data_IF_388428510713
#
_entry.id   IF_388428510713
#
_cell.length_a   1.000
_cell.length_b   1.000
_cell.length_c   1.000
_cell.angle_alpha   90.00
_cell.angle_beta   90.00
_cell.angle_gamma   90.00
#
_symmetry.space_group_name_H-M   'P 1'
#
loop_
_entity.id
_entity.type
_entity.pdbx_description
1 polymer ?
#
# COMPACT_ATOMS: atom_id res chain seq x y z
N UNK A 1 1.48 -6.95 -29.92
CA UNK A 1 2.93 -5.93 -29.98
C UNK A 1 1.52 -4.60 -29.59
N UNK A 2 1.97 -3.76 -28.29
CA UNK A 2 1.19 -2.73 -28.04
C UNK A 2 1.20 -1.54 -28.68
N UNK A 3 -0.06 -1.54 -28.63
CA UNK A 3 -0.78 -0.57 -29.86
C UNK A 3 0.01 1.12 -29.36
N UNK A 4 0.46 1.59 -30.84
CA UNK A 4 1.23 3.29 -30.41
C UNK A 4 -0.50 3.78 -30.31
N UNK A 5 -0.52 4.04 -29.30
CA UNK A 5 -1.30 5.03 -28.89
C UNK A 5 -1.32 6.70 -28.45
N UNK A 6 -1.82 7.56 -28.94
CA UNK A 6 -1.32 8.98 -28.81
C UNK A 6 -1.17 9.17 -27.11
N UNK A 7 -1.95 8.75 -26.50
CA UNK A 7 -1.59 8.49 -25.01
C UNK A 7 0.11 7.93 -24.80
N UNK A 8 -0.39 6.79 -25.09
CA UNK A 8 1.25 6.19 -24.79
C UNK A 8 2.59 6.70 -25.23
N UNK A 9 2.10 7.69 -26.14
CA UNK A 9 3.73 8.68 -26.98
C UNK A 9 3.66 9.82 -26.13
N UNK A 10 2.13 10.27 -25.97
CA UNK A 10 2.51 11.69 -24.96
C UNK A 10 3.32 11.06 -23.65
N UNK A 11 2.98 10.32 -22.88
CA UNK A 11 3.44 9.55 -21.58
C UNK A 11 4.72 9.19 -21.87
N UNK A 12 5.64 8.69 -22.93
CA UNK A 12 7.03 8.64 -23.30
C UNK A 12 7.48 9.84 -22.94
N UNK A 13 7.18 10.66 -24.20
CA UNK A 13 7.57 11.90 -24.11
C UNK A 13 7.49 13.24 -22.77
N UNK A 14 6.63 12.79 -21.72
CA UNK A 14 7.07 13.20 -20.42
C UNK A 14 7.77 12.72 -19.57
N UNK A 15 8.19 11.45 -19.79
CA UNK A 15 9.12 10.54 -18.73
C UNK A 15 10.39 10.88 -19.35
N UNK A 16 10.34 11.20 -20.73
CA UNK A 16 11.93 11.02 -21.52
C UNK A 16 12.33 12.79 -20.60
N UNK A 17 11.56 13.61 -20.48
CA UNK A 17 11.95 15.05 -20.65
C UNK A 17 12.18 15.00 -18.78
N UNK A 18 11.83 14.39 -17.99
CA UNK A 18 11.96 14.00 -16.73
C UNK A 18 12.61 13.69 -16.27
N UNK A 19 13.33 12.20 -16.91
CA UNK A 19 14.11 11.17 -16.16
C UNK A 19 15.44 11.88 -17.23
N UNK A 20 15.25 11.47 -18.37
CA UNK A 20 16.21 11.12 -19.72
C UNK A 20 16.06 10.23 -20.41
N UNK A 21 17.11 9.80 -21.62
CA UNK A 21 17.05 8.90 -22.08
C UNK A 21 17.30 7.88 -21.50
N UNK A 22 18.49 7.78 -21.06
CA UNK A 22 18.82 6.44 -19.97
C UNK A 22 17.47 5.61 -19.32
N UNK A 23 16.80 6.33 -18.73
CA UNK A 23 15.73 5.50 -17.67
C UNK A 23 14.45 5.23 -18.48
N UNK A 24 14.20 6.22 -19.75
CA UNK A 24 13.07 5.95 -20.59
C UNK A 24 13.55 5.06 -21.21
N UNK A 25 14.87 4.49 -21.68
CA UNK A 25 15.18 3.03 -22.34
C UNK A 25 15.09 2.42 -21.58
N UNK A 26 15.37 2.34 -20.30
CA UNK A 26 15.30 1.09 -19.09
C UNK A 26 13.96 0.52 -19.03
N UNK A 27 13.45 1.59 -18.41
CA UNK A 27 11.49 1.57 -18.41
C UNK A 27 10.55 0.84 -19.77
N UNK A 28 11.36 1.39 -20.82
CA UNK A 28 11.00 0.41 -22.36
C UNK A 28 10.82 -0.95 -22.41
N UNK A 29 12.44 -1.27 -21.98
CA UNK A 29 12.67 -2.93 -22.27
C UNK A 29 12.21 -3.55 -21.38
N UNK A 30 12.01 -3.00 -19.81
CA UNK A 30 11.08 -3.97 -18.77
C UNK A 30 9.60 -4.01 -18.95
N UNK A 31 8.95 -2.92 -19.81
CA UNK A 31 7.83 -3.27 -20.20
C UNK A 31 7.80 -4.21 -21.20
N UNK A 32 8.40 -4.33 -22.33
CA UNK A 32 8.68 -4.95 -23.39
C UNK A 32 8.79 -6.71 -22.74
N UNK A 33 9.66 -6.92 -21.85
CA UNK A 33 9.76 -8.19 -20.93
C UNK A 33 8.49 -8.75 -20.30
N UNK A 34 7.78 -7.90 -19.64
CA UNK A 34 6.50 -8.33 -19.28
C UNK A 34 5.27 -8.45 -19.84
N UNK A 35 5.07 -10.08 -20.28
CA UNK A 35 4.16 -10.49 -20.64
C UNK A 35 3.02 -10.59 -19.24
N UNK A 36 2.20 -9.39 -19.28
CA UNK A 36 1.15 -9.54 -18.60
C UNK A 36 0.11 -10.75 -19.14
N UNK A 37 -0.30 -11.66 -18.56
CA UNK A 37 -1.01 -13.05 -18.81
C UNK A 37 -2.43 -12.61 -17.69
N UNK A 38 -2.78 -11.61 -17.78
CA UNK A 38 -3.45 -11.17 -16.20
C UNK A 38 -5.16 -11.62 -17.10
N UNK A 39 -6.29 -12.15 -16.30
CA UNK A 39 -7.41 -12.13 -16.34
C UNK A 39 -8.12 -12.06 -15.31
N UNK A 40 -9.08 -11.50 -15.03
CA UNK A 40 -10.13 -11.54 -13.89
C UNK A 40 -11.20 -12.70 -13.97
N UNK A 41 -11.46 -13.65 -12.77
CA UNK A 41 -12.07 -14.41 -13.41
C UNK A 41 -12.92 -14.12 -11.52
N UNK A 42 -13.96 -13.86 -12.00
CA UNK A 42 -15.79 -13.29 -11.06
C UNK A 42 -15.48 -15.36 -10.43
N UNK A 43 -15.71 -14.89 -9.14
CA UNK A 43 -16.10 -16.04 -8.28
C UNK A 43 -17.48 -16.98 -9.03
N UNK A 44 -17.49 -17.72 -9.15
CA UNK A 44 -18.59 -18.64 -9.79
C UNK A 44 -19.82 -19.07 -8.54
N UNK A 45 -21.12 -19.21 -9.68
CA UNK A 45 -22.43 -18.57 -9.44
C UNK A 45 -22.39 -19.61 -7.80
N UNK A 46 -22.02 -21.00 -7.78
CA UNK A 46 -22.06 -21.60 -6.46
C UNK A 46 -21.89 -21.14 -5.24
N UNK A 47 -20.07 -20.54 -5.82
CA UNK A 47 -19.53 -19.46 -4.81
C UNK A 47 -20.48 -18.32 -4.21
N UNK A 48 -21.13 -17.32 -4.72
CA UNK A 48 -21.68 -16.80 -4.71
C UNK A 48 -22.89 -16.71 -3.74
N UNK A 49 -23.56 -17.97 -3.85
CA UNK A 49 -24.70 -18.56 -3.71
C UNK A 49 -24.14 -18.68 -1.89
N UNK A 50 -22.81 -19.71 -1.91
CA UNK A 50 -22.98 -20.20 -0.96
C UNK A 50 -22.47 -18.75 0.37
N UNK A 51 -21.80 -17.84 -0.26
CA UNK A 51 -21.63 -16.77 0.62
C UNK A 51 -22.86 -15.97 1.24
N UNK A 52 -24.01 -15.55 0.12
CA UNK A 52 -25.00 -15.04 0.73
C UNK A 52 -25.64 -15.89 1.93
N UNK A 53 -25.66 -17.21 1.73
CA UNK A 53 -26.51 -17.97 2.71
C UNK A 53 -25.42 -18.35 4.33
N UNK A 54 -24.48 -18.04 3.98
CA UNK A 54 -23.05 -17.73 5.05
C UNK A 54 -23.12 -16.62 5.69
N UNK A 55 -23.29 -15.24 4.95
CA UNK A 55 -23.65 -13.96 5.11
C UNK A 55 -25.03 -13.41 5.95
N UNK A 56 -26.19 -14.35 5.68
CA UNK A 56 -27.27 -14.60 6.14
C UNK A 56 -27.45 -14.76 7.49
N UNK A 57 -26.14 -15.60 7.74
CA UNK A 57 -26.14 -16.39 9.47
C UNK A 57 -24.94 -15.71 10.38
N UNK A 58 -24.34 -14.63 9.76
CA UNK A 58 -23.34 -13.55 10.17
C UNK A 58 -24.17 -12.55 11.14
N UNK A 59 -23.75 -12.60 12.75
CA UNK A 59 -24.28 -10.89 13.24
C UNK A 59 -23.99 -10.06 12.51
N UNK A 60 -25.28 -9.48 12.05
CA UNK A 60 -25.16 -8.11 11.15
C UNK A 60 -24.06 -7.09 11.34
N UNK A 61 -23.07 -7.00 10.57
CA UNK A 61 -22.26 -5.51 10.30
C UNK A 61 -22.74 -4.84 9.09
N UNK A 62 -23.41 -3.92 9.54
CA UNK A 62 -23.77 -3.10 8.21
C UNK A 62 -22.23 -1.98 7.88
N UNK A 63 -22.02 -1.82 6.74
CA UNK A 63 -21.68 -1.00 5.91
C UNK A 63 -22.01 0.47 5.74
N UNK A 64 -21.60 1.01 5.43
CA UNK A 64 -21.60 2.37 4.68
C UNK A 64 -21.00 2.96 3.48
N UNK A 65 -21.50 2.79 2.03
CA UNK A 65 -20.45 2.66 0.94
C UNK A 65 -20.41 4.31 0.88
N UNK A 66 -19.60 5.19 1.11
CA UNK A 66 -19.17 6.62 0.29
C UNK A 66 -19.01 6.74 -1.29
N UNK A 67 -20.19 7.37 -2.12
CA UNK A 67 -19.97 7.78 -3.03
C UNK A 67 -20.20 9.49 -3.13
N UNK A 68 -19.20 10.10 -3.80
CA UNK A 68 -19.52 11.13 -3.91
C UNK A 68 -19.68 11.51 -5.95
N UNK A 69 -21.00 11.63 -6.08
CA UNK A 69 -20.97 12.29 -7.89
C UNK A 69 -21.22 13.36 -7.78
N UNK A 70 -20.14 13.68 -8.91
CA UNK A 70 -20.29 15.15 -9.73
C UNK A 70 -20.76 14.88 -11.21
N UNK A 71 -21.51 15.13 -12.04
CA UNK A 71 -21.89 15.16 -13.33
C UNK A 71 -21.03 13.52 -13.78
N UNK A 72 -21.86 12.56 -13.17
CA UNK A 72 -21.18 10.94 -13.19
C UNK A 72 -22.16 10.66 -14.51
N UNK A 73 -21.31 10.13 -15.94
CA UNK A 73 -22.26 9.48 -17.00
C UNK A 73 -23.05 8.53 -16.66
N UNK A 74 -24.56 8.95 -17.10
CA UNK A 74 -25.61 7.69 -16.44
C UNK A 74 -24.95 5.95 -16.72
N UNK A 75 -24.04 5.81 -17.67
CA UNK A 75 -24.08 4.69 -17.46
C UNK A 75 -22.56 3.79 -16.84
N UNK A 76 -21.81 4.45 -16.25
CA UNK A 76 -21.17 4.05 -15.94
C UNK A 76 -22.13 4.52 -13.99
N UNK A 77 -22.35 5.47 -13.58
CA UNK A 77 -23.48 5.88 -12.28
C UNK A 77 -24.24 4.49 -12.29
N UNK A 78 -24.96 3.27 -13.00
CA UNK A 78 -25.69 2.27 -13.03
C UNK A 78 -24.94 1.33 -12.50
N UNK A 79 -23.80 1.06 -13.67
CA UNK A 79 -22.80 -0.05 -13.71
C UNK A 79 -22.23 -0.20 -12.03
N UNK A 80 -21.75 1.02 -11.73
CA UNK A 80 -21.58 1.41 -9.91
C UNK A 80 -22.35 1.02 -8.91
N UNK A 81 -23.77 1.31 -9.47
CA UNK A 81 -25.19 0.84 -8.15
C UNK A 81 -25.17 -0.16 -8.29
N UNK A 82 -25.22 -1.03 -9.95
CA UNK A 82 -25.72 -2.49 -10.10
C UNK A 82 -24.31 -3.38 -9.33
N UNK A 83 -23.00 -3.03 -8.81
CA UNK A 83 -21.86 -3.63 -8.11
C UNK A 83 -21.98 -3.43 -6.79
N UNK A 84 -22.73 -2.63 -6.69
CA UNK A 84 -22.82 -2.91 -5.05
C UNK A 84 -24.25 -3.10 -4.48
N UNK A 85 -25.26 -3.45 -5.09
CA UNK A 85 -26.51 -3.63 -5.82
C UNK A 85 -26.22 -5.34 -5.56
N UNK A 86 -25.22 -5.98 -6.36
CA UNK A 86 -24.80 -7.29 -6.30
C UNK A 86 -24.13 -7.87 -5.09
N UNK A 87 -23.79 -7.29 -3.82
CA UNK A 87 -22.74 -7.97 -2.92
C UNK A 87 -23.95 -9.10 -2.72
N UNK A 88 -22.52 -10.16 -2.07
CA UNK A 88 -23.40 -11.17 -1.28
C UNK A 88 -23.42 -10.87 -0.07
N UNK A 89 -22.83 -9.96 0.52
CA UNK A 89 -23.29 -9.69 1.75
C UNK A 89 -23.82 -8.42 2.23
N UNK A 90 -25.53 -8.39 2.19
CA UNK A 90 -26.84 -7.64 2.06
C UNK A 90 -26.52 -6.42 3.05
N UNK A 91 -26.17 -6.49 3.88
CA UNK A 91 -26.07 -5.75 5.23
C UNK A 91 -25.16 -3.82 4.94
N UNK A 92 -25.66 -3.25 4.28
CA UNK A 92 -24.97 -2.09 3.58
C UNK A 92 -26.02 -1.09 3.53
N UNK A 93 -25.66 -0.22 3.16
CA UNK A 93 -26.10 1.48 2.63
C UNK A 93 -25.21 1.87 2.04
N UNK A 94 -25.53 2.40 0.74
CA UNK A 94 -24.97 3.07 -0.38
C UNK A 94 -25.83 4.68 -0.09
N UNK A 95 -24.87 5.11 -0.11
CA UNK A 95 -24.87 7.22 0.21
C UNK A 95 -24.28 7.92 -1.06
N UNK A 96 -24.97 8.25 -1.94
CA UNK A 96 -25.10 8.75 -2.94
C UNK A 96 -25.15 10.30 -2.96
N UNK A 97 -23.78 11.06 -2.52
CA UNK A 97 -23.77 12.31 -2.18
C UNK A 97 -23.19 13.35 -3.74
N UNK A 98 -24.59 13.98 -4.55
CA UNK A 98 -24.56 14.18 -5.61
C UNK A 98 -24.44 16.14 -5.48
N UNK A 99 -22.94 16.64 -6.06
CA UNK A 99 -23.38 18.12 -6.32
C UNK A 99 -22.84 18.36 -7.81
N UNK A 100 -23.69 17.95 -8.27
CA UNK A 100 -24.37 18.21 -9.95
C UNK A 100 -24.78 19.27 -10.26
N UNK A 101 -25.87 19.84 -9.56
CA UNK A 101 -26.35 21.08 -9.41
C UNK A 101 -27.37 20.70 -10.19
N UNK A 102 -28.02 19.64 -11.10
CA UNK A 102 -28.72 19.20 -11.90
C UNK A 102 -29.68 18.06 -11.48
N UNK A 103 -30.70 17.48 -12.32
CA UNK A 103 -31.24 16.26 -12.09
C UNK A 103 -30.81 14.86 -12.47
N UNK A 104 -30.00 15.29 -12.83
CA UNK A 104 -29.09 13.89 -14.06
C UNK A 104 -29.03 12.52 -13.32
N UNK A 105 -28.09 12.88 -12.03
CA UNK A 105 -27.52 11.82 -11.29
C UNK A 105 -29.44 11.22 -10.54
N UNK A 106 -30.00 12.23 -10.20
CA UNK A 106 -31.37 11.97 -9.09
C UNK A 106 -32.29 11.12 -10.66
N UNK A 107 -32.41 11.34 -11.44
CA UNK A 107 -33.16 10.63 -12.02
C UNK A 107 -32.47 9.19 -12.93
N UNK A 108 -31.44 8.77 -12.60
CA UNK A 108 -30.75 7.58 -12.34
C UNK A 108 -31.08 6.67 -11.23
N UNK A 109 -30.61 7.60 -10.22
CA UNK A 109 -31.32 7.14 -8.54
C UNK A 109 -32.63 6.56 -8.60
N UNK A 110 -33.46 7.12 -9.29
CA UNK A 110 -35.02 7.29 -9.28
C UNK A 110 -35.89 6.09 -9.71
N UNK A 111 -34.89 5.59 -10.43
CA UNK A 111 -35.29 4.30 -11.24
C UNK A 111 -34.66 3.14 -10.15
N UNK A 112 -34.06 2.62 -9.09
CA UNK A 112 -34.03 1.69 -8.30
C UNK A 112 -34.58 1.75 -7.31
N UNK A 113 -35.28 0.91 -6.95
CA UNK A 113 -36.84 0.64 -5.91
C UNK A 113 -35.96 0.29 -4.79
N UNK A 114 -34.17 0.25 -4.64
CA UNK A 114 -33.77 -0.49 -3.29
C UNK A 114 -33.89 0.66 -2.34
N UNK A 115 -34.51 0.27 -1.11
CA UNK A 115 -34.27 1.36 0.28
C UNK A 115 -32.77 1.34 0.84
N UNK A 116 -31.49 0.14 0.42
CA UNK A 116 -30.19 0.46 0.96
C UNK A 116 -29.96 1.94 -0.13
N UNK A 117 -30.13 2.16 -0.52
CA UNK A 117 -30.12 2.85 -1.39
C UNK A 117 -30.21 4.95 -1.38
N UNK A 118 -29.19 5.89 -0.55
CA UNK A 118 -29.28 6.97 0.12
C UNK A 118 -28.77 8.31 -1.11
N UNK A 119 -30.13 8.80 -1.72
CA UNK A 119 -29.63 9.73 -2.36
C UNK A 119 -29.43 11.07 -1.72
N UNK A 120 -28.23 11.97 -1.73
CA UNK A 120 -28.30 13.27 -0.86
C UNK A 120 -27.45 14.73 -1.65
N UNK A 121 -28.50 15.18 -2.21
CA UNK A 121 -28.31 16.37 -3.06
C UNK A 121 -27.41 17.86 -2.25
N UNK A 122 -26.41 17.66 -2.82
CA UNK A 122 -25.44 18.74 -2.13
C UNK A 122 -25.80 19.88 -2.53
N UNK A 123 -25.97 21.78 -1.84
CA UNK A 123 -26.04 22.53 -2.62
C UNK A 123 -25.03 22.97 -3.01
N UNK A 124 -23.66 22.60 -2.88
CA UNK A 124 -22.52 23.37 -3.93
C UNK A 124 -21.55 22.07 -3.63
N UNK A 125 -20.76 22.46 -4.94
CA UNK A 125 -19.62 21.30 -5.32
C UNK A 125 -18.38 21.88 -4.05
N UNK A 126 -17.94 21.07 -3.28
CA UNK A 126 -16.95 21.83 -2.27
C UNK A 126 -15.47 20.49 -3.23
N UNK A 127 -15.59 20.08 -3.76
CA UNK A 127 -14.67 19.65 -4.16
C UNK A 127 -14.51 18.01 -3.68
N UNK A 128 -13.66 16.83 -3.88
CA UNK A 128 -13.99 15.41 -3.64
C UNK A 128 -14.12 15.39 -2.37
N UNK A 129 -12.91 15.83 -1.64
CA UNK A 129 -12.97 15.55 0.06
C UNK A 129 -14.18 16.62 0.35
N UNK A 130 -14.55 17.89 0.29
CA UNK A 130 -15.92 18.40 0.36
C UNK A 130 -17.05 17.23 0.40
N UNK A 131 -17.67 17.20 -0.47
CA UNK A 131 -18.53 16.32 -0.99
C UNK A 131 -18.51 14.79 -0.14
N UNK A 132 -17.28 14.16 -0.11
CA UNK A 132 -17.05 13.03 0.61
C UNK A 132 -17.31 12.49 2.52
N UNK A 133 -16.95 14.44 2.68
CA UNK A 133 -17.38 14.36 4.32
C UNK A 133 -18.55 14.53 4.61
N UNK A 134 -19.30 15.54 3.51
CA UNK A 134 -20.95 15.60 3.11
C UNK A 134 -21.75 14.32 3.39
N UNK A 135 -20.98 13.38 2.21
CA UNK A 135 -21.51 12.07 2.39
C UNK A 135 -21.43 11.45 3.93
N UNK A 136 -20.42 11.71 4.26
CA UNK A 136 -20.18 10.91 5.99
C UNK A 136 -20.38 10.61 7.08
N UNK A 137 -21.29 12.41 6.82
CA UNK A 137 -22.42 12.56 7.80
C UNK A 137 -23.79 12.40 7.94
N UNK A 138 -23.79 11.61 6.96
CA UNK A 138 -24.98 10.57 6.84
C UNK A 138 -24.53 8.89 6.89
N UNK A 139 -23.62 8.25 7.03
CA UNK A 139 -22.83 7.18 7.46
C UNK A 139 -23.76 6.48 8.81
N UNK A 140 -24.05 5.48 8.87
CA UNK A 140 -24.65 4.77 10.31
C UNK A 140 -24.32 3.38 10.53
N UNK A 141 -23.39 2.76 9.54
CA UNK A 141 -22.33 1.55 9.16
C UNK A 141 -21.52 1.74 10.53
N UNK A 142 -21.04 0.64 10.88
CA UNK A 142 -19.50 0.44 11.63
C UNK A 142 -18.64 0.54 10.80
N UNK A 143 -18.38 0.37 9.51
CA UNK A 143 -17.33 0.01 8.42
C UNK A 143 -18.01 1.32 7.30
N UNK A 144 -17.12 2.08 7.03
CA UNK A 144 -17.30 3.00 5.74
C UNK A 144 -16.28 2.49 4.66
N UNK A 145 -16.72 2.31 3.15
CA UNK A 145 -15.94 1.75 2.32
C UNK A 145 -16.44 3.14 1.41
N UNK A 146 -15.12 3.10 0.61
CA UNK A 146 -14.82 4.44 0.04
C UNK A 146 -14.86 3.70 -1.47
N UNK A 147 -15.72 4.40 -2.63
CA UNK A 147 -16.18 4.12 -3.63
C UNK A 147 -16.33 5.28 -4.84
N UNK A 148 -15.18 5.30 -5.61
CA UNK A 148 -15.60 6.39 -7.31
C UNK A 148 -16.66 5.77 -8.07
N UNK A 149 -17.40 7.22 -8.39
CA UNK A 149 -18.72 7.32 -8.66
C UNK A 149 -18.94 6.35 -10.49
N UNK A 150 -17.69 6.00 -10.86
CA UNK A 150 -17.71 5.64 -12.08
C UNK A 150 -16.45 4.14 -11.80
N UNK A 151 -16.27 3.75 -10.94
CA UNK A 151 -15.79 2.11 -10.84
C UNK A 151 -16.48 1.32 -10.18
N UNK A 152 -16.25 0.13 -10.17
CA UNK A 152 -16.76 -1.48 -9.47
C UNK A 152 -16.38 -1.98 -8.66
N UNK A 153 -17.44 -2.14 -7.99
CA UNK A 153 -16.89 -3.54 -6.82
C UNK A 153 -16.74 -4.87 -7.18
N UNK A 154 -15.92 -5.69 -7.14
CA UNK A 154 -16.70 -7.54 -6.90
C UNK A 154 -17.90 -7.85 -6.41
N UNK A 155 -18.77 -8.89 -6.52
CA UNK A 155 -19.88 -9.45 -6.48
C UNK A 155 -19.83 -9.80 -4.62
N UNK A 156 -18.41 -9.67 -4.27
CA UNK A 156 -17.98 -10.94 -3.19
C UNK A 156 -17.36 -9.44 -2.31
N UNK A 157 -16.93 -8.50 -2.79
CA UNK A 157 -16.23 -7.50 -2.03
C UNK A 157 -16.70 -7.27 -0.50
N UNK A 158 -17.82 -7.14 -0.17
CA UNK A 158 -18.42 -6.59 1.36
C UNK A 158 -18.43 -8.21 1.76
N UNK A 159 -18.37 -9.13 1.55
CA UNK A 159 -18.62 -10.26 1.94
C UNK A 159 -16.90 -10.48 2.60
N UNK A 160 -16.47 -10.63 1.55
CA UNK A 160 -14.79 -11.07 2.23
C UNK A 160 -14.27 -9.56 3.41
N UNK A 161 -14.81 -8.20 3.18
CA UNK A 161 -14.15 -7.32 3.93
C UNK A 161 -14.96 -8.00 5.66
N UNK A 162 -16.48 -8.57 5.78
CA UNK A 162 -16.91 -8.60 6.64
C UNK A 162 -16.25 -10.03 7.68
N UNK A 163 -16.03 -11.10 6.56
CA UNK A 163 -14.83 -11.85 7.09
C UNK A 163 -13.67 -11.86 7.52
N UNK A 164 -13.15 -10.78 6.91
CA UNK A 164 -11.50 -10.77 7.42
C UNK A 164 -12.30 -9.62 8.73
N UNK A 165 -12.81 -9.29 8.83
CA UNK A 165 -13.13 -8.22 10.27
C UNK A 165 -13.66 -9.46 11.08
N UNK A 166 -14.28 -10.24 10.88
CA UNK A 166 -14.85 -11.59 11.91
C UNK A 166 -13.94 -12.27 12.09
N UNK A 167 -13.07 -12.76 11.77
CA UNK A 167 -11.15 -13.18 11.79
C UNK A 167 -10.35 -12.57 12.81
N UNK A 168 -10.35 -11.31 12.24
CA UNK A 168 -9.41 -10.56 13.31
C UNK A 168 -10.26 -10.51 14.77
N UNK A 169 -12.00 -10.19 14.93
CA UNK A 169 -12.22 -9.95 16.17
C UNK A 169 -12.15 -11.04 16.79
N UNK A 170 -12.25 -12.57 16.06
CA UNK A 170 -12.24 -13.85 16.65
C UNK A 170 -11.05 -14.38 17.55
N UNK A 171 -9.64 -13.38 16.66
CA UNK A 171 -8.20 -13.21 17.26
C UNK A 171 -8.28 -12.07 18.40
N UNK A 172 -9.37 -11.88 18.65
CA UNK A 172 -9.01 -9.74 19.85
C UNK A 172 -8.44 -9.14 18.95
N UNK A 173 -8.35 -8.44 17.71
CA UNK A 173 -7.85 -7.89 17.05
C UNK A 173 -9.36 -6.79 16.43
N UNK A 174 -9.00 -5.39 16.40
CA UNK A 174 -10.30 -4.84 16.02
C UNK A 174 -9.13 -4.20 14.82
N UNK A 175 -9.66 -4.71 13.20
CA UNK A 175 -9.55 -3.96 12.25
C UNK A 175 -10.08 -2.46 12.54
N UNK A 176 -9.61 -1.72 12.22
CA UNK A 176 -9.63 0.05 12.03
C UNK A 176 -9.52 0.44 10.78
N UNK A 177 -8.81 -0.44 9.75
CA UNK A 177 -8.56 0.20 8.30
C UNK A 177 -8.48 -1.30 7.97
N UNK A 178 -8.97 -1.68 6.44
CA UNK A 178 -9.04 -2.63 5.54
C UNK A 178 -8.81 -2.38 4.34
N UNK A 179 -7.81 -2.96 3.44
CA UNK A 179 -7.46 -2.44 2.16
C UNK A 179 -7.74 -3.88 1.25
N UNK A 180 -7.87 -3.88 0.28
CA UNK A 180 -7.90 -5.11 -0.73
C UNK A 180 -6.69 -4.68 -1.85
N UNK A 181 -6.29 -5.91 -2.93
CA UNK A 181 -6.35 -6.06 -4.73
C UNK A 181 -7.17 -5.48 -5.11
N UNK A 182 -6.36 -4.28 -6.06
CA UNK A 182 -7.05 -3.85 -7.14
C UNK A 182 -6.69 -4.54 -8.92
N UNK A 183 -7.51 -4.18 -9.83
CA UNK A 183 -7.40 -4.12 -11.30
C UNK A 183 -7.33 -3.06 -11.74
N UNK A 184 -7.78 -2.58 -13.08
CA UNK A 184 -8.33 -2.16 -13.80
C UNK A 184 -9.15 -2.49 -14.94
N UNK A 185 -10.00 -1.83 -15.19
CA UNK A 185 -10.89 -2.36 -16.14
C UNK A 185 -10.93 -1.33 -17.44
N UNK A 186 -11.21 -1.57 -18.83
CA UNK A 186 -11.64 -0.48 -19.75
C UNK A 186 -13.11 0.30 -19.19
N UNK A 187 -13.31 0.92 -20.35
CA UNK A 187 -14.61 2.32 -20.59
C UNK A 187 -15.63 1.31 -20.29
N UNK A 188 -16.05 0.04 -20.71
CA UNK A 188 -17.15 -0.77 -20.57
C UNK A 188 -17.25 -1.63 -19.68
N UNK A 189 -15.96 -1.65 -18.90
CA UNK A 189 -16.30 -2.67 -17.61
C UNK A 189 -15.86 -3.87 -17.77
N UNK A 190 -15.12 -4.60 -19.15
CA UNK A 190 -15.60 -5.80 -19.51
C UNK A 190 -14.15 -6.31 -19.91
N UNK A 191 -13.32 -5.96 -19.95
CA UNK A 191 -11.27 -6.09 -20.04
C UNK A 191 -10.65 -5.68 -18.88
N UNK A 192 -10.50 -6.62 -18.12
CA UNK A 192 -9.77 -6.02 -17.07
C UNK A 192 -7.85 -6.59 -17.15
N UNK A 193 -7.37 -5.32 -16.74
CA UNK A 193 -5.84 -5.29 -17.07
C UNK A 193 -5.02 -5.02 -15.37
N UNK A 194 -3.60 -4.86 -15.65
CA UNK A 194 -2.86 -4.26 -14.41
C UNK A 194 -3.59 -4.40 -13.02
N UNK A 195 -3.24 -6.14 -12.56
CA UNK A 195 -3.62 -6.22 -11.07
C UNK A 195 -2.53 -5.69 -10.27
N UNK A 196 -3.07 -4.93 -9.51
CA UNK A 196 -2.17 -4.57 -8.25
C UNK A 196 -2.07 -5.72 -7.22
N UNK A 197 -1.66 -6.99 -6.86
CA UNK A 197 -1.46 -7.41 -5.67
C UNK A 197 -0.55 -6.33 -4.68
N UNK A 198 -1.54 -6.18 -3.11
CA UNK A 198 -0.88 -5.31 -2.54
C UNK A 198 0.31 -6.09 -1.67
N UNK A 199 0.94 -5.72 -1.00
CA UNK A 199 1.31 -6.62 0.43
C UNK A 199 1.01 -6.07 1.34
N UNK A 200 1.18 -6.68 2.84
CA UNK A 200 0.72 -7.11 4.31
C UNK A 200 0.91 -5.74 4.64
N UNK A 201 0.65 -4.76 5.28
CA UNK A 201 0.53 -3.44 5.59
C UNK A 201 2.31 -3.10 5.75
N UNK A 202 2.50 -2.34 5.41
CA UNK A 202 4.40 -2.31 5.32
C UNK A 202 4.52 -0.06 5.10
N UNK A 203 4.82 -0.21 6.50
CA UNK A 203 5.10 1.66 6.77
C UNK A 203 5.93 2.06 6.12
N UNK A 204 7.26 1.85 5.66
CA UNK A 204 8.05 2.43 4.45
C UNK A 204 7.57 2.31 3.53
N UNK A 205 6.77 1.34 2.58
CA UNK A 205 5.94 1.42 1.21
C UNK A 205 5.34 2.25 1.21
N UNK A 206 4.12 2.52 2.65
CA UNK A 206 3.05 3.20 2.13
C UNK A 206 3.87 5.04 2.38
N UNK A 207 4.70 4.99 3.15
CA UNK A 207 5.76 6.39 3.26
C UNK A 207 6.54 6.85 1.55
N UNK A 208 6.57 5.65 0.60
CA UNK A 208 7.00 5.78 -0.74
C UNK A 208 5.74 6.30 -1.64
N UNK A 209 4.58 5.55 -1.57
CA UNK A 209 3.72 6.25 -2.43
C UNK A 209 2.12 5.26 -1.74
N UNK A 210 1.01 5.76 -2.36
CA UNK A 210 -0.36 5.29 -1.81
C UNK A 210 -0.45 3.58 -2.70
N UNK A 211 -0.12 2.88 -2.02
CA UNK A 211 -0.31 1.48 -2.42
C UNK A 211 -1.72 0.44 -2.55
N UNK A 212 -2.23 1.40 -0.88
CA UNK A 212 -3.55 0.78 -0.56
C UNK A 212 -5.09 1.35 -1.19
N UNK A 213 -5.18 2.68 -1.66
CA UNK A 213 -5.56 2.77 -2.30
C UNK A 213 -7.03 2.57 -2.60
N UNK A 214 -7.24 1.57 -3.50
CA UNK A 214 -8.85 0.92 -3.58
C UNK A 214 -8.68 -0.51 -3.06
N UNK A 215 -9.85 -1.44 -2.91
CA UNK A 215 -10.93 -0.52 -1.93
C UNK A 215 -10.80 -0.42 -0.15
N UNK A 216 -10.82 0.78 -0.05
CA UNK A 216 -10.30 1.03 1.22
C UNK A 216 -11.94 1.12 1.91
N UNK A 217 -12.06 0.28 2.75
CA UNK A 217 -12.88 0.09 4.17
C UNK A 217 -11.88 0.57 5.70
N UNK A 218 -12.68 1.37 6.14
CA UNK A 218 -12.19 2.34 7.40
C UNK A 218 -13.67 2.03 9.09
N UNK A 219 -12.75 1.98 9.53
CA UNK A 219 -14.16 1.99 11.19
C UNK A 219 -14.52 3.46 11.12
N UNK A 220 -16.20 3.39 10.78
CA UNK A 220 -16.82 4.58 10.78
C UNK A 220 -16.24 5.81 11.52
N UNK A 221 -16.16 5.50 12.75
CA UNK A 221 -15.82 6.30 13.77
C UNK A 221 -14.49 7.04 13.59
N UNK A 222 -13.61 6.11 13.25
CA UNK A 222 -12.21 6.64 12.61
C UNK A 222 -11.92 7.83 11.53
N UNK A 223 -13.08 7.27 10.79
CA UNK A 223 -13.08 8.03 9.26
C UNK A 223 -13.90 9.65 10.17
N UNK A 224 -14.67 9.17 10.58
CA UNK A 224 -15.26 10.74 11.54
C UNK A 224 -14.44 11.66 11.97
N UNK A 225 -13.78 11.07 12.57
CA UNK A 225 -12.80 11.79 13.71
C UNK A 225 -11.68 12.26 12.64
N UNK A 226 -11.53 11.79 11.54
CA UNK A 226 -10.07 12.05 10.72
C UNK A 226 -10.66 12.63 9.43
N UNK A 227 -11.73 12.74 9.19
CA UNK A 227 -12.14 13.17 7.68
C UNK A 227 -11.54 13.85 6.75
N UNK A 228 -11.75 13.86 5.70
CA UNK A 228 -10.86 14.27 4.44
C UNK A 228 -10.74 15.84 4.42
N UNK A 229 -9.45 16.09 4.01
CA UNK A 229 -8.97 17.45 4.04
C UNK A 229 -8.80 17.99 2.76
N UNK A 230 -9.30 19.07 2.39
CA UNK A 230 -9.53 19.88 1.12
C UNK A 230 -8.03 20.29 0.63
N UNK A 231 -7.13 20.61 1.25
CA UNK A 231 -5.79 20.80 0.63
C UNK A 231 -5.37 19.71 0.24
N UNK A 232 -5.65 18.45 0.67
CA UNK A 232 -4.93 17.76 -0.04
C UNK A 232 -5.58 16.65 -1.23
N UNK A 233 -6.80 17.98 -2.07
CA UNK A 233 -7.47 17.08 -3.46
C UNK A 233 -7.11 16.54 -4.63
N UNK A 234 -7.13 15.54 -4.65
CA UNK A 234 -6.25 14.56 -5.61
C UNK A 234 -5.40 13.60 -4.88
N UNK A 235 -5.08 13.87 -3.93
CA UNK A 235 -4.73 12.56 -3.12
C UNK A 235 -4.99 12.85 -1.56
N UNK A 236 -6.61 13.16 -1.22
CA UNK A 236 -6.73 13.09 -0.12
C UNK A 236 -7.19 11.65 0.31
N UNK A 237 -7.29 11.01 -0.27
CA UNK A 237 -7.31 9.49 0.16
C UNK A 237 -5.73 8.81 1.00
N UNK A 238 -5.29 9.18 0.26
CA UNK A 238 -3.50 9.30 1.14
C UNK A 238 -3.35 9.86 2.18
N UNK A 239 -3.48 10.95 2.11
CA UNK A 239 -3.63 11.75 3.46
C UNK A 239 -4.39 11.30 4.38
N UNK A 240 -5.63 10.44 3.91
CA UNK A 240 -6.45 9.62 5.13
C UNK A 240 -5.85 8.88 5.85
N UNK A 241 -4.93 7.77 4.42
CA UNK A 241 -4.78 6.64 5.30
C UNK A 241 -3.12 6.88 5.62
N UNK A 242 -2.59 7.55 5.26
CA UNK A 242 -1.48 8.58 6.72
C UNK A 242 -1.77 8.65 8.23
N UNK A 243 -2.89 9.51 8.11
CA UNK A 243 -3.88 10.30 9.45
C UNK A 243 -4.09 8.58 10.04
N UNK A 244 -4.82 8.08 9.42
CA UNK A 244 -5.62 6.82 10.11
C UNK A 244 -4.17 5.52 10.21
N UNK A 245 -3.14 5.83 10.10
CA UNK A 245 -1.62 4.98 10.45
C UNK A 245 -1.34 5.82 11.70
N UNK A 246 -1.21 6.73 11.79
CA UNK A 246 -0.78 7.78 12.67
C UNK A 246 -1.64 7.55 14.13
N UNK A 247 -2.93 7.65 13.98
CA UNK A 247 -4.14 7.67 14.73
C UNK A 247 -4.36 6.11 15.63
N UNK A 248 -3.93 4.92 14.33
CA UNK A 248 -4.19 3.50 15.23
C UNK A 248 -2.86 3.33 15.95
N UNK A 249 -1.70 4.12 15.76
CA UNK A 249 0.07 3.57 16.54
C UNK A 249 -0.37 4.56 17.71
N UNK A 250 -1.04 5.82 18.10
CA UNK A 250 -1.43 6.62 18.94
C UNK A 250 -2.09 5.95 19.86
N UNK A 251 -3.56 5.26 19.27
CA UNK A 251 -4.57 4.96 20.27
C UNK A 251 -3.97 3.50 21.24
N UNK A 252 -3.12 3.51 20.67
CA UNK A 252 -2.41 1.95 21.15
C UNK A 252 -1.26 2.31 22.06
N UNK A 253 -0.87 3.81 22.39
CA UNK A 253 0.31 4.51 22.96
C UNK A 253 1.29 4.03 22.45
N UNK A 254 1.39 3.50 20.96
CA UNK A 254 2.62 3.64 20.51
C UNK A 254 2.86 4.47 19.21
N UNK A 255 4.13 5.49 19.05
CA UNK A 255 4.60 6.17 18.51
C UNK A 255 5.10 5.95 17.07
N UNK A 256 4.70 5.81 16.30
CA UNK A 256 4.66 5.09 14.73
C UNK A 256 6.48 4.81 14.57
N UNK A 257 7.25 5.70 14.88
CA UNK A 257 8.51 5.37 14.73
C UNK A 257 9.25 4.92 15.97
N UNK A 258 8.85 4.79 17.06
CA UNK A 258 9.14 4.06 17.67
C UNK A 258 9.30 2.25 18.10
N UNK A 259 10.11 1.98 18.78
CA UNK A 259 10.69 0.32 18.68
C UNK A 259 9.04 -0.26 19.50
N UNK A 260 9.12 -1.06 18.97
CA UNK A 260 7.51 -1.80 19.60
C UNK A 260 7.60 -2.68 20.67
N UNK A 261 6.72 -2.60 21.12
CA UNK A 261 7.07 -3.27 22.82
C UNK A 261 7.37 -4.91 22.78
N UNK A 262 7.86 -5.27 23.25
CA UNK A 262 7.82 -7.16 22.95
C UNK A 262 7.22 -7.25 23.75
N UNK A 263 5.99 -8.51 23.35
CA UNK A 263 4.88 -8.87 24.24
C UNK A 263 3.82 -8.23 23.76
N UNK A 264 3.67 -6.93 23.65
CA UNK A 264 2.33 -6.36 23.02
C UNK A 264 1.92 -6.46 21.68
N UNK A 265 0.92 -6.56 21.43
CA UNK A 265 0.11 -6.31 19.74
C UNK A 265 1.17 -5.45 18.74
N UNK A 266 1.25 -5.73 17.79
CA UNK A 266 1.90 -4.68 16.85
C UNK A 266 0.44 -4.12 16.69
N UNK A 267 0.61 -2.47 16.36
CA UNK A 267 -0.61 -1.84 16.34
C UNK A 267 -1.16 -1.90 14.77
N UNK A 268 -0.37 -2.16 14.12
CA UNK A 268 -0.24 -2.77 12.66
C UNK A 268 -1.45 -3.72 12.22
N UNK A 269 -1.44 -4.61 12.76
CA UNK A 269 -2.35 -6.31 13.33
C UNK A 269 -4.02 -5.08 13.22
N UNK A 270 -4.36 -4.15 13.27
CA UNK A 270 -5.30 -3.32 13.13
C UNK A 270 -5.27 -2.74 11.88
N UNK A 271 -4.87 -2.86 10.76
CA UNK A 271 -4.60 -2.90 9.60
C UNK A 271 -4.63 -4.07 8.62
N UNK A 272 -5.44 -4.14 8.23
CA UNK A 272 -5.87 -5.27 7.40
C UNK A 272 -5.75 -6.21 5.72
N UNK A 273 -4.55 -6.07 5.59
CA UNK A 273 -5.07 -6.72 4.11
C UNK A 273 -5.86 -7.90 3.63
N UNK A 274 -6.49 -7.62 2.01
CA UNK A 274 -7.20 -9.07 1.66
C UNK A 274 -6.84 -9.28 0.63
N UNK A 275 -5.78 -10.15 0.73
CA UNK A 275 -5.46 -10.55 -0.71
C UNK A 275 -6.28 -10.63 -2.14
N UNK A 276 -7.33 -10.22 -2.08
CA UNK A 276 -8.45 -10.53 -3.07
C UNK A 276 -8.30 -9.18 -4.24
N UNK A 277 -8.58 -9.13 -5.52
CA UNK A 277 -9.21 -8.25 -5.99
C UNK A 277 -10.44 -8.11 -6.10
N UNK A 278 -10.97 -6.77 -5.25
CA UNK A 278 -12.37 -6.36 -4.74
C UNK A 278 -12.65 -5.10 -5.39
N UNK A 279 -11.55 -4.86 -6.22
CA UNK A 279 -12.42 -3.22 -6.94
C UNK A 279 -11.11 -2.91 -8.58
N UNK A 280 -12.29 -2.56 -8.95
CA UNK A 280 -12.30 -2.46 -10.60
C UNK A 280 -12.22 -1.07 -10.92
N UNK A 281 -10.82 -0.71 -11.20
CA UNK A 281 -10.55 1.18 -10.91
C UNK A 281 -10.78 1.55 -12.78
N UNK A 282 -11.89 2.04 -12.78
CA UNK A 282 -11.98 2.37 -14.62
C UNK A 282 -11.09 3.11 -14.89
N UNK A 283 -11.08 2.53 -16.31
CA UNK A 283 -9.37 3.77 -17.28
C UNK A 283 -10.42 4.35 -18.41
N UNK A 284 -10.84 5.53 -18.08
CA UNK A 284 -11.26 6.26 -19.56
C UNK A 284 -10.09 7.79 -19.77
N UNK A 285 -10.93 8.34 -20.63
CA UNK A 285 -10.34 9.30 -21.07
C UNK A 285 -9.85 10.95 -20.36
N UNK A 286 -10.54 10.64 -19.16
CA UNK A 286 -11.02 11.60 -18.48
C UNK A 286 -10.40 11.55 -16.83
N UNK A 287 -10.15 9.44 -16.76
CA UNK A 287 -9.69 9.17 -15.95
C UNK A 287 -8.06 9.50 -15.53
N UNK A 288 -7.80 9.67 -14.23
CA UNK A 288 -6.29 10.22 -13.64
C UNK A 288 -5.24 8.82 -14.32
N UNK A 289 -5.61 7.70 -14.21
CA UNK A 289 -5.19 6.25 -15.50
C UNK A 289 -4.45 6.85 -16.62
N UNK A 290 -5.34 7.78 -17.05
CA UNK A 290 -4.60 7.92 -18.61
C UNK A 290 -4.02 9.39 -18.96
N UNK A 291 -4.09 10.21 -18.13
CA UNK A 291 -3.44 11.79 -18.37
C UNK A 291 -2.44 12.02 -17.11
N UNK A 292 -1.29 11.27 -16.62
CA UNK A 292 -0.65 11.72 -15.84
C UNK A 292 0.00 13.32 -15.63
N UNK A 293 0.04 14.37 -17.02
CA UNK A 293 0.41 15.63 -17.24
C UNK A 293 -1.25 16.54 -16.09
N UNK A 294 -2.17 15.93 -16.19
CA UNK A 294 -3.22 16.49 -16.09
C UNK A 294 -3.55 17.45 -14.62
N UNK A 295 -2.88 16.37 -13.67
CA UNK A 295 -2.92 16.17 -11.93
C UNK A 295 -1.87 16.53 -11.65
N UNK A 296 -0.71 17.25 -11.95
CA UNK A 296 0.24 17.20 -11.36
C UNK A 296 0.43 18.18 -9.88
N UNK A 297 -1.26 18.57 -10.10
CA UNK A 297 -1.11 19.14 -8.32
C UNK A 297 -1.55 17.78 -7.21
N UNK A 298 -2.20 16.65 -8.11
CA UNK A 298 -1.74 15.61 -7.24
C UNK A 298 -0.70 15.16 -6.40
N UNK A 299 0.12 14.96 -7.36
CA UNK A 299 1.44 14.45 -6.51
C UNK A 299 2.39 15.07 -6.01
N UNK A 300 1.99 16.79 -5.81
CA UNK A 300 1.89 17.39 -4.93
C UNK A 300 1.33 17.54 -3.62
N UNK A 301 0.25 17.26 -3.96
CA UNK A 301 -1.02 16.74 -2.29
C UNK A 301 -0.03 15.86 -1.56
N UNK A 302 0.25 14.12 -2.64
CA UNK A 302 0.80 13.29 -2.38
C UNK A 302 1.91 13.54 -1.34
N UNK A 303 3.31 13.90 -1.99
CA UNK A 303 4.39 14.33 -1.48
C UNK A 303 3.99 15.25 -0.14
N UNK A 304 3.27 16.40 -0.26
CA UNK A 304 3.07 17.05 0.94
C UNK A 304 2.33 16.35 2.23
N UNK A 305 1.39 15.40 2.02
CA UNK A 305 0.72 14.43 2.91
C UNK A 305 1.69 13.86 3.61
N UNK A 306 2.94 13.40 2.85
CA UNK A 306 4.16 12.76 3.49
C UNK A 306 5.00 13.26 4.31
N UNK A 307 5.28 14.51 3.59
CA UNK A 307 5.49 15.62 4.67
C UNK A 307 5.30 15.49 6.12
N UNK A 308 4.24 16.48 6.01
CA UNK A 308 3.21 16.54 7.29
C UNK A 308 2.78 15.59 8.05
N UNK A 309 2.61 14.62 7.37
CA UNK A 309 3.00 13.17 8.28
C UNK A 309 3.99 12.56 8.98
N UNK A 310 5.15 12.89 8.25
CA UNK A 310 6.25 12.25 9.08
C UNK A 310 6.64 13.62 10.37
N UNK A 311 6.07 15.16 9.13
CA UNK A 311 6.03 16.07 10.65
C UNK A 311 5.89 16.04 12.15
N UNK A 312 4.15 15.64 11.61
CA UNK A 312 3.34 15.14 12.77
C UNK A 312 3.76 13.97 13.78
N UNK A 313 4.92 13.04 13.24
CA UNK A 313 5.22 11.93 14.10
C UNK A 313 6.40 12.67 14.29
N UNK A 314 6.71 13.54 14.80
CA UNK A 314 7.88 14.31 15.17
C UNK A 314 9.58 13.64 14.21
N UNK A 315 9.31 13.77 13.16
CA UNK A 315 10.80 13.66 11.89
C UNK A 315 10.60 14.77 10.92
N UNK A 316 11.82 15.47 10.96
CA UNK A 316 12.26 15.98 10.13
C UNK A 316 13.26 15.53 9.14
N UNK A 317 12.77 15.24 7.90
CA UNK A 317 13.25 14.65 7.00
C UNK A 317 12.85 15.86 5.11
N UNK A 318 13.44 15.60 4.39
CA UNK A 318 13.36 16.01 3.22
C UNK A 318 12.24 14.71 2.24
N UNK A 319 11.22 15.83 1.56
CA UNK A 319 10.58 14.65 0.74
C UNK A 319 10.69 15.36 -0.53
N UNK A 320 10.94 14.33 -1.83
CA UNK A 320 11.06 14.81 -3.21
C UNK A 320 10.00 13.59 -3.60
N UNK A 321 9.86 14.01 -4.86
CA UNK A 321 9.49 13.08 -5.95
C UNK A 321 10.53 12.15 -6.47
N UNK A 322 10.41 10.99 -6.83
CA UNK A 322 11.15 9.78 -7.20
C UNK A 322 10.74 10.03 -8.44
N UNK A 323 11.68 9.11 -9.63
CA UNK A 323 11.90 9.55 -11.07
C UNK A 323 10.71 8.79 -11.77
N UNK A 324 9.58 8.21 -10.72
CA UNK A 324 8.25 7.29 -11.20
C UNK A 324 7.23 8.73 -10.44
N UNK A 325 6.17 8.89 -10.96
CA UNK A 325 4.88 9.98 -10.60
C UNK A 325 4.10 9.31 -9.61
N UNK A 326 3.94 10.33 -8.32
CA UNK A 326 3.12 9.23 -7.14
C UNK A 326 3.86 8.39 -6.37
N UNK A 327 5.42 8.15 -6.67
CA UNK A 327 6.28 7.88 -5.74
C UNK A 327 7.12 8.81 -5.07
N UNK A 328 7.78 8.81 -3.77
CA UNK A 328 8.02 9.80 -2.90
C UNK A 328 9.65 8.87 -2.40
N UNK A 329 10.74 9.62 -2.83
CA UNK A 329 12.01 9.87 -2.32
C UNK A 329 11.87 10.61 -0.41
N UNK A 330 12.33 9.43 0.62
CA UNK A 330 12.35 10.82 1.87
C UNK A 330 14.04 10.74 2.11
N UNK A 331 14.51 11.91 2.44
CA UNK A 331 15.97 11.83 2.93
C UNK A 331 15.54 12.20 4.88
N UNK A 332 16.19 11.27 5.18
CA UNK A 332 16.63 11.52 6.61
C UNK A 332 17.82 11.93 6.92
N UNK A 333 18.18 12.95 7.72
CA UNK A 333 19.60 13.67 8.08
C UNK A 333 19.29 13.68 9.90
N UNK A 334 20.27 13.12 10.30
CA UNK A 334 21.76 12.86 9.40
C UNK A 334 21.42 11.83 8.63
N UNK A 335 21.20 10.78 9.72
CA UNK A 335 21.13 9.33 8.82
C UNK A 335 20.11 8.81 9.25
N UNK A 336 19.48 7.68 8.49
CA UNK A 336 17.78 6.48 8.46
C UNK A 336 18.15 6.01 9.61
N UNK A 337 19.14 5.49 10.64
CA UNK A 337 19.16 5.45 12.05
C UNK A 337 18.79 6.23 13.27
N UNK A 338 19.43 7.01 13.44
CA UNK A 338 18.86 7.98 13.67
C UNK A 338 17.69 8.56 14.52
N UNK A 339 16.89 8.92 13.35
CA UNK A 339 15.47 9.43 13.33
C UNK A 339 14.34 7.99 13.28
N UNK A 340 14.80 6.96 12.45
CA UNK A 340 13.79 6.10 12.79
C UNK A 340 14.13 4.97 13.67
N UNK A 341 13.97 5.19 14.71
CA UNK A 341 14.67 4.32 16.22
C UNK A 341 13.74 3.41 16.12
N UNK A 342 12.38 2.77 15.42
CA UNK A 342 11.50 2.04 14.97
C UNK A 342 12.58 0.85 14.33
N UNK A 343 13.24 1.15 13.39
CA UNK A 343 14.35 0.50 12.89
C UNK A 343 15.67 0.19 13.35
N UNK A 344 16.12 -1.59 13.46
CA UNK A 344 16.94 -1.92 14.15
C UNK A 344 18.04 -2.56 12.79
N UNK A 345 17.58 -2.44 11.66
CA UNK A 345 18.65 -3.11 11.01
C UNK A 345 17.83 -2.44 8.93
N UNK A 346 19.09 -2.43 8.56
CA UNK A 346 18.89 -1.45 6.91
C UNK A 346 19.70 -2.54 6.61
N UNK A 347 19.20 -2.97 5.10
CA UNK A 347 19.98 -3.29 4.15
C UNK A 347 19.53 -2.85 2.40
N UNK A 348 20.96 -2.93 1.71
CA UNK A 348 20.98 -2.63 0.03
C UNK A 348 21.00 -3.98 -0.64
N UNK A 349 20.98 -3.50 -1.66
CA UNK A 349 21.28 -4.22 -3.10
C UNK A 349 22.56 -4.10 -3.34
N UNK A 350 23.00 -5.41 -3.49
CA UNK A 350 24.47 -5.71 -4.14
C UNK A 350 24.47 -5.65 -5.78
N UNK A 351 25.38 -5.14 -6.22
CA UNK A 351 25.22 -5.48 -7.92
C UNK A 351 26.57 -6.53 -8.84
N UNK A 352 26.45 -7.53 -9.20
CA UNK A 352 27.31 -7.82 -9.92
C UNK A 352 26.71 -7.58 -11.45
N UNK A 353 28.04 -7.55 -12.55
CA UNK A 353 27.48 -7.50 -13.71
C UNK A 353 26.22 -6.79 -13.94
N UNK A 354 26.43 -5.58 -13.75
CA UNK A 354 24.58 -4.76 -13.89
C UNK A 354 23.58 -5.39 -13.43
N UNK A 355 23.44 -6.53 -12.62
CA UNK A 355 22.32 -7.29 -11.86
C UNK A 355 22.41 -7.29 -10.28
N UNK A 356 21.61 -7.29 -9.81
CA UNK A 356 21.03 -7.46 -8.46
C UNK A 356 21.59 -8.96 -7.79
N UNK A 357 22.64 -9.15 -7.50
CA UNK A 357 23.07 -10.20 -6.63
C UNK A 357 22.50 -10.84 -5.42
N UNK A 358 22.36 -9.90 -4.32
CA UNK A 358 21.80 -10.18 -3.08
C UNK A 358 20.84 -8.71 -2.53
N UNK A 359 20.17 -8.85 -1.80
CA UNK A 359 20.02 -7.42 -0.83
C UNK A 359 18.40 -7.98 0.03
N UNK A 360 17.62 -8.52 -0.05
CA UNK A 360 16.27 -8.92 0.70
C UNK A 360 15.84 -10.19 0.19
N UNK A 361 15.23 -10.76 1.17
CA UNK A 361 14.39 -12.39 1.13
C UNK A 361 13.06 -12.27 2.00
N UNK A 362 12.78 -12.79 1.02
CA UNK A 362 11.12 -13.42 2.33
C UNK A 362 11.54 -14.64 3.43
N UNK A 363 10.59 -14.71 3.87
CA UNK A 363 10.20 -15.81 5.25
C UNK A 363 11.08 -16.86 4.73
N UNK A 364 11.08 -17.58 3.22
CA UNK A 364 11.14 -18.83 2.82
C UNK A 364 12.49 -18.49 2.32
N UNK A 365 13.25 -17.55 2.16
CA UNK A 365 14.56 -17.32 2.41
C UNK A 365 15.03 -17.07 0.93
N UNK A 366 14.04 -16.61 -0.23
CA UNK A 366 14.34 -16.62 -1.51
C UNK A 366 14.72 -14.97 -1.84
N UNK A 367 15.79 -14.67 -2.28
CA UNK A 367 16.46 -13.82 -2.28
C UNK A 367 15.52 -12.83 -3.32
N UNK A 368 14.64 -12.04 -3.00
CA UNK A 368 13.97 -11.13 -4.12
C UNK A 368 15.08 -9.95 -5.25
N UNK A 369 14.27 -9.98 -5.85
CA UNK A 369 14.86 -9.28 -7.44
C UNK A 369 16.45 -9.87 -7.58
N UNK A 370 16.63 -11.15 -7.29
CA UNK A 370 18.08 -11.55 -7.79
C UNK A 370 17.77 -11.33 -9.35
N UNK A 371 18.92 -10.89 -10.30
CA UNK A 371 19.15 -11.23 -11.49
C UNK A 371 18.39 -9.97 -12.30
N UNK A 372 18.00 -8.70 -11.24
CA UNK A 372 17.44 -7.36 -11.53
C UNK A 372 18.28 -7.01 -11.98
N UNK A 373 18.29 -6.38 -13.48
CA UNK A 373 19.04 -5.14 -13.62
C UNK A 373 19.25 -3.78 -13.37
N UNK A 374 20.21 -3.60 -12.66
CA UNK A 374 19.96 -1.68 -12.30
C UNK A 374 19.52 -0.73 -13.04
N UNK A 375 18.78 -0.16 -12.85
CA UNK A 375 17.52 0.39 -13.10
C UNK A 375 16.65 0.28 -13.46
N UNK A 376 16.21 -1.05 -13.51
CA UNK A 376 15.02 -1.74 -13.33
C UNK A 376 13.95 -1.49 -12.20
N UNK A 377 12.99 -1.56 -12.29
CA UNK A 377 12.10 -1.07 -10.97
C UNK A 377 11.22 -2.42 -10.17
N UNK A 378 11.80 -3.21 -11.18
CA UNK A 378 10.32 -4.84 -10.80
C UNK A 378 8.82 -4.04 -11.07
N UNK A 379 8.45 -5.18 -10.40
CA UNK A 379 6.63 -5.51 -10.40
C UNK A 379 6.53 -4.11 -9.57
N UNK A 380 4.97 -3.27 -9.90
CA UNK A 380 5.29 -2.12 -9.00
C UNK A 380 6.00 -0.77 -8.67
N UNK A 381 7.29 -1.16 -9.31
CA UNK A 381 8.51 -0.21 -8.82
C UNK A 381 9.39 -0.94 -7.62
N UNK A 382 8.75 -1.89 -7.05
CA UNK A 382 9.12 -2.40 -5.60
C UNK A 382 10.50 -2.35 -5.21
N UNK A 383 11.33 -2.76 -6.29
CA UNK A 383 12.67 -2.97 -6.68
C UNK A 383 13.56 -1.94 -6.05
N UNK A 384 13.02 -0.46 -6.77
CA UNK A 384 13.59 0.70 -6.16
C UNK A 384 12.98 1.75 -5.13
N UNK A 385 11.82 1.09 -4.48
CA UNK A 385 11.07 1.92 -3.38
C UNK A 385 11.82 1.29 -1.96
N UNK A 386 11.76 2.43 -0.91
CA UNK A 386 12.19 2.02 0.76
C UNK A 386 11.16 0.59 1.32
N UNK A 387 11.15 -0.43 1.91
CA UNK A 387 10.23 -0.92 2.30
C UNK A 387 10.68 -1.58 3.23
N UNK A 388 9.62 -1.81 4.15
CA UNK A 388 9.86 -3.47 5.45
C UNK A 388 10.11 -4.43 4.63
N UNK A 389 11.00 -4.86 5.31
CA UNK A 389 11.06 -6.14 4.70
C UNK A 389 11.37 -7.67 5.62
N UNK A 390 11.85 -9.00 5.10
CA UNK A 390 11.62 -9.99 6.13
C UNK A 390 12.82 -9.80 6.86
N UNK A 391 13.91 -10.13 5.46
CA UNK A 391 15.33 -9.84 6.40
C UNK A 391 16.08 -8.99 4.65
N UNK A 392 17.18 -8.26 5.33
CA UNK A 392 17.84 -8.38 4.37
C UNK A 392 19.53 -8.73 4.51
N UNK A 393 19.89 -8.64 3.54
CA UNK A 393 21.77 -9.59 3.43
C UNK A 393 22.63 -8.89 4.43
N UNK A 394 23.05 -9.84 4.98
CA UNK A 394 24.05 -9.59 6.33
C UNK A 394 25.08 -8.87 5.04
N UNK A 395 25.65 -9.55 4.29
CA UNK A 395 26.85 -8.56 3.44
C UNK A 395 26.35 -7.26 3.11
N UNK A 396 25.42 -6.80 3.31
CA UNK A 396 24.68 -5.14 3.35
C UNK A 396 24.20 -4.69 4.12
N UNK A 397 23.74 -5.14 5.19
CA UNK A 397 23.68 -5.21 6.55
C UNK A 397 24.43 -3.59 7.08
N UNK A 398 23.07 -3.03 7.80
CA UNK A 398 24.08 -1.89 8.96
C UNK A 398 22.61 -2.37 10.00
N UNK A 399 22.99 -2.47 11.32
CA UNK A 399 22.36 -2.57 12.27
C UNK A 399 22.61 -1.58 13.49
N UNK A 400 21.73 -1.17 14.27
CA UNK A 400 22.18 -0.57 15.14
C UNK A 400 23.04 -0.90 16.55
N UNK A 401 23.88 -0.04 17.06
CA UNK A 401 24.56 -0.10 17.79
C UNK A 401 24.51 -0.77 19.31
N UNK A 402 23.01 -0.41 19.56
CA UNK A 402 22.56 -1.32 20.68
C UNK A 402 22.49 -2.85 20.78
N UNK A 403 22.14 -3.13 19.25
CA UNK A 403 21.97 -4.81 19.01
C UNK A 403 23.12 -5.34 18.69
N UNK A 404 24.29 -5.07 19.11
CA UNK A 404 25.55 -5.63 18.35
C UNK A 404 25.87 -6.79 19.28
N UNK A 405 25.26 -6.91 20.90
CA UNK A 405 25.44 -7.65 21.56
C UNK A 405 24.25 -9.15 21.24
N UNK A 406 23.22 -8.30 21.08
CA UNK A 406 22.29 -9.61 20.62
C UNK A 406 22.69 -10.07 19.69
N UNK A 407 23.36 -9.39 18.83
CA UNK A 407 23.57 -9.94 16.94
C UNK A 407 24.74 -11.05 17.04
N UNK A 408 25.82 -10.73 17.79
CA UNK A 408 26.94 -11.49 18.69
C UNK A 408 26.42 -12.77 18.83
N UNK A 409 25.54 -13.19 19.95
CA UNK A 409 25.15 -14.20 20.43
C UNK A 409 24.40 -14.97 19.16
N UNK A 410 23.48 -14.23 18.65
CA UNK A 410 22.64 -15.40 17.13
C UNK A 410 23.86 -16.04 16.70
N UNK A 411 25.22 -14.92 16.15
CA UNK A 411 25.86 -15.22 15.21
C UNK A 411 27.09 -16.65 15.79
N UNK A 412 27.30 -16.24 17.47
CA UNK A 412 27.74 -17.42 17.92
C UNK A 412 27.25 -18.96 17.81
N UNK A 413 25.89 -18.94 17.93
CA UNK A 413 24.99 -20.26 17.71
C UNK A 413 24.97 -21.25 16.41
N UNK A 414 25.37 -20.16 15.66
CA UNK A 414 25.60 -20.94 14.02
C UNK A 414 26.94 -21.18 13.69
N UNK A 415 28.13 -21.37 14.96
CA UNK A 415 29.39 -21.60 14.92
C UNK A 415 29.62 -22.55 15.97
N UNK A 416 30.17 -23.47 15.67
CA UNK A 416 31.19 -24.59 16.83
C UNK A 416 32.16 -23.63 16.90
N UNK A 417 33.09 -22.94 16.68
CA UNK A 417 34.27 -22.00 16.73
C UNK A 417 34.08 -21.19 18.03
N UNK A 418 34.97 -21.15 19.13
CA UNK A 418 35.19 -20.30 19.63
C UNK A 418 36.22 -19.70 20.00
N UNK A 419 36.40 -18.18 18.70
CA UNK A 419 37.18 -17.71 18.63
C UNK A 419 37.36 -16.03 19.53
N UNK A 420 38.27 -15.90 20.28
CA UNK A 420 38.59 -14.83 21.66
C UNK A 420 38.22 -13.45 19.89
N UNK A 421 37.25 -13.16 20.88
CA UNK A 421 36.92 -11.47 20.91
C UNK A 421 36.71 -10.24 19.94
N UNK A 422 37.11 -10.84 18.36
CA UNK A 422 36.56 -10.09 17.05
C UNK A 422 35.96 -10.51 16.29
N UNK A 423 35.90 -11.92 15.88
CA UNK A 423 35.62 -12.84 14.92
C UNK A 423 34.30 -13.64 15.55
N UNK A 424 32.88 -13.23 15.30
CA UNK A 424 31.82 -14.15 15.86
C UNK A 424 31.41 -14.59 14.01
N UNK A 425 30.95 -15.91 14.71
CA UNK A 425 30.18 -16.90 13.78
C UNK A 425 30.79 -16.41 11.79
N UNK A 426 32.32 -16.26 12.22
CA UNK A 426 32.81 -16.07 10.61
C UNK A 426 32.62 -14.29 10.50
N UNK A 427 32.25 -13.76 11.00
CA UNK A 427 31.69 -12.19 10.88
C UNK A 427 32.91 -11.36 11.52
N UNK A 428 33.58 -10.56 11.26
CA UNK A 428 33.54 -8.70 12.16
C UNK A 428 32.42 -7.85 12.11
N UNK A 429 31.86 -7.64 13.58
CA UNK A 429 30.60 -6.34 13.11
C UNK A 429 31.92 -5.27 13.65
N UNK A 430 31.58 -4.26 12.44
CA UNK A 430 32.28 -2.93 12.71
C UNK A 430 31.75 -2.17 13.35
N UNK A 431 32.56 -0.59 14.03
CA UNK A 431 31.93 0.48 15.08
C UNK A 431 31.01 0.73 14.42
N UNK A 432 30.51 0.84 12.89
CA UNK A 432 29.70 1.43 12.31
C UNK A 432 28.45 0.48 12.32
N UNK A 433 28.25 -0.65 12.95
CA UNK A 433 26.87 -1.25 12.54
C UNK A 433 27.38 -2.22 11.19
N UNK A 434 28.03 -2.37 10.55
CA UNK A 434 28.00 -3.09 9.13
C UNK A 434 29.51 -4.76 9.67
N UNK A 435 28.77 -5.12 8.43
CA UNK A 435 30.12 -6.56 8.69
C UNK A 435 30.72 -6.80 7.51
N UNK A 436 31.96 -7.52 7.95
CA UNK A 436 32.40 -8.24 7.39
C UNK A 436 33.14 -9.72 7.26
N UNK A 437 32.57 -10.09 6.32
CA UNK A 437 32.86 -11.39 6.33
C UNK A 437 34.26 -12.31 6.64
N UNK A 438 34.71 -13.16 7.45
CA UNK A 438 35.69 -13.57 7.17
C UNK A 438 36.24 -14.94 7.03
N UNK A 439 34.70 -15.81 6.62
CA UNK A 439 34.98 -17.02 5.93
C UNK A 439 34.17 -17.25 4.37
N UNK A 440 33.90 -18.01 3.46
CA UNK A 440 33.06 -18.22 2.61
C UNK A 440 32.15 -18.71 2.86
N UNK A 441 31.33 -18.12 2.89
CA UNK A 441 29.91 -19.32 3.19
C UNK A 441 28.84 -19.55 1.27
N UNK A 442 28.12 -20.09 1.11
CA UNK A 442 27.33 -20.24 0.03
C UNK A 442 26.08 -19.12 0.34
N UNK A 443 25.16 -18.83 -0.94
CA UNK A 443 24.01 -18.26 -0.61
C UNK A 443 23.02 -18.22 0.20
N UNK A 444 23.41 -19.92 0.28
CA UNK A 444 22.11 -20.29 1.11
C UNK A 444 22.55 -20.33 2.48
N UNK A 445 23.81 -20.43 2.73
CA UNK A 445 24.33 -19.88 4.58
C UNK A 445 24.19 -18.57 4.91
N UNK A 446 24.35 -17.44 3.72
CA UNK A 446 23.51 -16.19 4.11
C UNK A 446 22.76 -15.85 4.33
N UNK A 447 21.84 -16.42 3.61
CA UNK A 447 20.74 -15.91 3.45
C UNK A 447 19.91 -16.96 4.53
N UNK A 448 20.06 -17.78 5.09
CA UNK A 448 19.92 -18.41 6.44
C UNK A 448 20.21 -17.58 7.82
N UNK A 449 21.67 -17.24 7.79
CA UNK A 449 22.44 -16.22 8.62
C UNK A 449 21.40 -14.75 8.67
N UNK A 450 21.63 -14.05 7.57
CA UNK A 450 20.29 -12.99 7.22
C UNK A 450 19.37 -12.81 7.97
N UNK A 451 18.56 -14.15 7.93
CA UNK A 451 17.15 -14.05 8.09
C UNK A 451 17.58 -14.64 9.74
N UNK A 452 18.25 -14.86 10.63
CA UNK A 452 18.57 -15.40 11.84
C UNK A 452 18.66 -13.83 12.68
N UNK A 453 19.18 -13.16 11.97
CA UNK A 453 19.94 -12.28 12.48
C UNK A 453 18.76 -11.30 12.27
N UNK A 454 17.91 -11.38 11.57
CA UNK A 454 16.90 -10.35 11.31
C UNK A 454 15.54 -10.57 11.90
N UNK A 455 15.65 -12.02 11.99
CA UNK A 455 14.64 -12.38 13.33
C UNK A 455 14.60 -12.08 14.54
N UNK A 456 15.75 -12.11 15.04
CA UNK A 456 16.37 -11.93 16.47
C UNK A 456 16.04 -10.62 16.69
N UNK A 457 16.32 -9.48 15.42
CA UNK A 457 16.07 -8.16 15.53
C UNK A 457 14.82 -7.70 16.08
N UNK A 458 13.93 -8.53 15.07
CA UNK A 458 12.38 -8.44 14.63
C UNK A 458 11.58 -8.68 16.45
N UNK A 459 12.37 -10.22 17.05
CA UNK A 459 12.02 -10.14 18.72
C UNK A 459 11.73 -9.41 19.74
N UNK A 460 13.33 -7.99 19.39
CA UNK A 460 13.44 -7.02 20.07
C UNK A 460 11.83 -5.82 19.76
N UNK A 461 11.25 -5.73 18.67
CA UNK A 461 10.32 -5.17 18.76
C UNK A 461 10.97 -4.13 17.30
N UNK A 462 11.80 -4.26 16.98
CA UNK A 462 12.61 -3.14 15.90
C UNK A 462 12.02 -3.98 14.10
N UNK A 463 11.94 -3.06 13.41
CA UNK A 463 11.60 -3.56 11.71
C UNK A 463 13.04 -3.41 11.26
N UNK A 464 13.02 -3.81 10.22
CA UNK A 464 13.53 -4.07 8.72
C UNK A 464 13.12 -3.64 7.43
N UNK A 465 14.44 -2.88 6.99
CA UNK A 465 14.52 -1.75 5.99
C UNK A 465 15.04 -2.29 5.40
N UNK A 466 14.70 -2.00 3.79
CA UNK A 466 15.08 -2.36 2.52
C UNK A 466 15.58 -0.96 1.91
N UNK A 467 16.84 -0.58 1.95
CA UNK A 467 17.08 0.91 1.76
C UNK A 467 17.49 0.77 -0.16
N UNK A 468 16.90 0.69 -1.17
CA UNK A 468 17.70 0.95 -2.61
C UNK A 468 18.67 1.55 -2.85
N UNK A 469 18.42 2.77 -2.76
CA UNK A 469 19.49 3.79 -3.03
C UNK A 469 20.98 3.24 -2.33
N UNK A 470 21.36 2.08 -1.36
CA UNK A 470 21.96 2.12 0.10
C UNK A 470 21.73 3.27 1.01
N UNK A 471 22.82 3.08 1.78
CA UNK A 471 22.97 4.55 2.96
C UNK A 471 24.38 4.78 2.61
N UNK A 472 24.38 6.16 2.73
CA UNK A 472 25.68 6.83 2.58
C UNK A 472 26.44 7.26 3.93
N UNK A 473 27.30 6.26 4.31
CA UNK A 473 27.75 5.94 5.75
C UNK A 473 28.39 7.45 6.01
#
# INVERSE_FOLDING_TARGET
MAKLSKSNLKKTLYYLKRNGLRDTYLAALERLRKKEDYRYEAPAEAVLRAQKEEASRMAPLLFSILVPTYRTPENYLREMIDSVLAQTYGSFELILADASGDESVKQVVDTYEDKRIRYIRLAENKGISGNTNEALKHATGLYTGLLDHDDLLTPDALYENAMAIAEARSRGIRPQLLYSDEDKCDENGENYFCPHKKEEFNLDLILSNNYICHFTVMETALLKELQFREEYDGAQDYDLVLRAVGNIYGKCGQPVFATGCPGKADPAENICHIARVLYHWRCHSASTADNPQSKQYAYEAGRNAVRDFLKGQGVTAGVAHSKHLGFYEINYHPDFLSLRKDVGAIGSPAYKNNKITYGMYDKDGKNLYRGLKRGYAGEMNRAELVQDVYAVDIRTMKIRKELRELVQSVLKEQTSEDTAGVLVGGFVIKENGTFESRKNFTEEEYAEISRKVCEAVKKKGYRIVYLPGGWKG
#
